data_IF_098240764977
#
_entry.id   IF_098240764977
#
_cell.length_a   1.000
_cell.length_b   1.000
_cell.length_c   1.000
_cell.angle_alpha   90.00
_cell.angle_beta   90.00
_cell.angle_gamma   90.00
#
_symmetry.space_group_name_H-M   'P 1'
#
loop_
_entity.id
_entity.type
_entity.pdbx_description
1 polymer ?
#
# COMPACT_ATOMS: atom_id res chain seq x y z
N UNK A 1 10.93 -4.48 -12.43
CA UNK A 1 11.61 -4.64 -11.29
C UNK A 1 11.03 -4.29 -9.57
N UNK A 2 10.86 -2.71 -9.73
CA UNK A 2 10.18 -2.70 -8.60
C UNK A 2 9.10 -3.54 -7.70
N UNK A 3 8.11 -3.51 -8.52
CA UNK A 3 6.97 -4.71 -7.90
C UNK A 3 7.39 -5.85 -7.50
N UNK A 4 8.25 -6.67 -8.13
CA UNK A 4 8.98 -7.93 -7.52
C UNK A 4 9.71 -7.79 -6.28
N UNK A 5 10.54 -7.00 -5.95
CA UNK A 5 11.21 -6.31 -4.92
C UNK A 5 10.53 -5.91 -3.58
N UNK A 6 9.35 -5.17 -4.08
CA UNK A 6 8.38 -4.87 -3.23
C UNK A 6 7.54 -6.06 -2.77
N UNK A 7 7.01 -6.50 -3.56
CA UNK A 7 6.44 -7.64 -3.29
C UNK A 7 7.39 -9.08 -2.64
N UNK A 8 8.52 -9.20 -2.86
CA UNK A 8 9.51 -10.06 -2.50
C UNK A 8 9.83 -9.58 -0.55
N UNK A 9 9.41 -8.22 -0.55
CA UNK A 9 9.99 -8.02 0.87
C UNK A 9 8.61 -8.11 2.22
N UNK A 10 7.45 -8.11 0.90
CA UNK A 10 5.91 -7.71 1.92
C UNK A 10 6.06 -8.65 2.88
N UNK A 11 5.36 -8.35 4.33
CA UNK A 11 5.41 -8.92 5.77
C UNK A 11 4.46 -10.14 5.50
N UNK A 12 4.86 -11.20 5.34
CA UNK A 12 3.99 -12.53 5.61
C UNK A 12 3.01 -12.30 6.96
N UNK A 13 3.38 -11.53 7.86
CA UNK A 13 2.39 -11.81 8.92
C UNK A 13 2.11 -10.15 9.48
N UNK A 14 1.65 -10.13 10.66
CA UNK A 14 1.36 -9.16 11.17
C UNK A 14 2.16 -7.57 11.74
N UNK A 15 1.98 -6.70 11.22
CA UNK A 15 3.23 -6.11 11.81
C UNK A 15 3.41 -5.21 12.99
N UNK A 16 3.81 -4.14 13.18
CA UNK A 16 4.25 -3.56 14.25
C UNK A 16 2.47 -2.58 14.25
N UNK A 17 3.05 -2.31 15.55
CA UNK A 17 2.18 -0.65 15.72
C UNK A 17 0.48 -1.19 16.04
N UNK A 18 -0.38 -0.83 15.12
CA UNK A 18 -1.69 -0.51 14.43
C UNK A 18 -2.02 -1.72 13.34
N UNK A 19 -0.63 -2.39 12.99
CA UNK A 19 -1.08 -2.94 11.79
C UNK A 19 -2.26 -4.15 12.13
N UNK A 20 -2.60 -4.97 13.22
CA UNK A 20 -3.24 -5.92 13.91
C UNK A 20 -4.59 -5.23 13.95
N UNK A 21 -4.90 -4.03 14.42
CA UNK A 21 -6.30 -3.22 14.86
C UNK A 21 -6.66 -3.13 13.80
N UNK A 22 -5.65 -2.57 12.19
CA UNK A 22 -6.44 -2.49 11.45
C UNK A 22 -6.64 -3.91 10.73
N UNK A 23 -5.94 -4.72 10.45
CA UNK A 23 -6.55 -6.30 9.76
C UNK A 23 -7.60 -6.69 10.58
N UNK A 24 -7.96 -6.25 12.01
CA UNK A 24 -9.17 -7.09 12.75
C UNK A 24 -10.24 -5.83 11.97
N UNK A 25 -10.05 -4.76 11.83
CA UNK A 25 -11.22 -3.38 11.66
C UNK A 25 -11.41 -3.55 10.62
N UNK A 26 -10.46 -4.19 9.69
CA UNK A 26 -10.98 -4.39 8.26
C UNK A 26 -12.06 -5.91 7.72
N UNK A 27 -11.69 -7.04 8.93
CA UNK A 27 -11.74 -7.92 8.84
C UNK A 27 -13.79 -7.73 9.68
N UNK A 28 -14.14 -6.60 10.66
CA UNK A 28 -15.22 -6.83 11.15
C UNK A 28 -16.25 -5.54 11.13
N UNK A 29 -15.42 -5.06 9.66
CA UNK A 29 -16.33 -3.54 8.85
C UNK A 29 -16.43 -2.36 10.43
N UNK A 30 -15.04 -2.46 11.21
CA UNK A 30 -15.17 -1.46 12.34
C UNK A 30 -14.40 -0.27 11.97
N UNK A 31 -14.74 0.72 12.12
CA UNK A 31 -14.26 1.95 12.08
C UNK A 31 -13.00 2.45 13.07
N UNK A 32 -11.98 2.45 12.66
CA UNK A 32 -10.68 2.45 13.99
C UNK A 32 -10.94 4.04 14.56
N UNK A 33 -10.73 4.60 13.68
CA UNK A 33 -10.14 6.14 13.50
C UNK A 33 -11.07 7.18 12.41
N UNK A 34 -11.60 8.57 12.97
CA UNK A 34 -12.43 9.36 12.11
C UNK A 34 -11.27 10.10 11.13
N UNK A 35 -12.31 9.95 9.86
CA UNK A 35 -11.72 10.67 8.44
C UNK A 35 -10.53 9.71 7.78
N UNK A 36 -11.25 9.11 6.37
CA UNK A 36 -10.89 8.39 5.48
C UNK A 36 -10.89 6.90 5.78
N UNK A 37 -10.49 6.35 7.28
CA UNK A 37 -10.91 4.85 7.44
C UNK A 37 -12.12 4.29 7.20
N UNK A 38 -13.22 4.79 6.76
CA UNK A 38 -14.40 4.15 6.17
C UNK A 38 -13.91 3.51 4.72
N UNK A 39 -13.64 4.14 3.98
CA UNK A 39 -13.49 3.76 2.87
C UNK A 39 -11.97 2.51 2.70
N UNK A 40 -10.99 3.29 3.47
CA UNK A 40 -9.80 2.31 3.73
C UNK A 40 -10.53 0.64 3.99
N UNK A 41 -11.44 0.76 5.31
CA UNK A 41 -11.95 -0.39 5.83
C UNK A 41 -13.11 -1.09 5.19
N UNK A 42 -13.78 -0.46 3.94
CA UNK A 42 -14.25 -1.12 2.89
C UNK A 42 -13.73 -1.49 2.50
N UNK A 43 -12.83 -1.27 1.45
CA UNK A 43 -11.89 -1.36 0.19
C UNK A 43 -11.12 -2.59 0.41
N UNK A 44 -10.35 -2.44 1.92
CA UNK A 44 -9.70 -3.92 2.83
C UNK A 44 -10.72 -4.87 2.82
N UNK A 45 -11.69 -4.62 2.88
CA UNK A 45 -12.98 -5.83 3.21
C UNK A 45 -12.92 -6.48 2.57
N UNK A 46 -12.56 -6.13 0.89
CA UNK A 46 -12.76 -6.79 -0.51
C UNK A 46 -11.23 -7.94 -0.04
N UNK A 47 -10.63 -7.41 -0.06
CA UNK A 47 -9.13 -8.44 -0.04
C UNK A 47 -9.40 -9.15 1.28
N UNK A 48 -10.33 -9.09 2.13
CA UNK A 48 -10.66 -10.31 3.06
C UNK A 48 -10.95 -11.32 2.96
N UNK A 49 -11.81 -11.52 1.41
CA UNK A 49 -12.44 -12.20 0.58
C UNK A 49 -11.38 -13.20 0.17
N UNK A 50 -10.31 -12.88 -0.12
CA UNK A 50 -9.43 -13.35 -1.28
C UNK A 50 -8.89 -15.27 -0.49
N UNK A 51 -9.39 -16.31 -1.10
CA UNK A 51 -9.14 -17.46 -0.31
C UNK A 51 -7.75 -17.56 -0.30
N UNK A 52 -7.80 -19.09 0.89
CA UNK A 52 -6.31 -19.42 0.75
C UNK A 52 -4.85 -18.67 1.60
N UNK A 53 -5.39 -17.44 1.95
CA UNK A 53 -4.51 -16.45 2.35
C UNK A 53 -4.79 -16.28 3.74
N UNK A 54 -3.90 -16.02 4.56
CA UNK A 54 -3.60 -15.35 5.40
C UNK A 54 -4.25 -13.92 6.12
N UNK A 55 -5.24 -13.88 6.87
CA UNK A 55 -5.74 -12.14 7.55
C UNK A 55 -4.94 -11.45 7.08
N UNK A 56 -3.49 -11.47 7.92
CA UNK A 56 -2.24 -10.34 7.72
C UNK A 56 -1.83 -10.37 6.58
N UNK A 57 -1.28 -10.81 5.63
CA UNK A 57 -0.35 -11.25 4.52
C UNK A 57 -2.23 -10.12 3.28
N UNK A 58 -3.76 -10.73 3.60
CA UNK A 58 -4.27 -10.09 2.91
C UNK A 58 -4.57 -8.66 3.04
N UNK A 59 -4.06 -7.94 4.09
CA UNK A 59 -3.81 -6.48 4.82
C UNK A 59 -2.72 -5.93 4.28
N UNK A 60 -1.69 -6.69 4.16
CA UNK A 60 0.01 -6.08 3.52
C UNK A 60 -0.40 -6.02 2.44
N UNK A 61 -0.88 -7.02 1.26
CA UNK A 61 -1.29 -7.00 0.01
C UNK A 61 -1.91 -6.01 -0.18
N UNK A 62 -3.23 -5.77 0.29
CA UNK A 62 -4.05 -4.34 0.33
C UNK A 62 -3.34 -2.90 0.11
N UNK A 63 -2.45 -3.05 0.99
CA UNK A 63 -1.44 -1.75 1.43
C UNK A 63 -0.46 -1.71 0.20
N UNK A 64 0.00 -2.92 0.04
CA UNK A 64 1.03 -3.00 -1.33
C UNK A 64 0.26 -2.75 -2.64
N UNK A 65 -0.78 -3.02 -3.24
CA UNK A 65 -1.26 -3.11 -4.14
C UNK A 65 -1.81 -1.26 -4.01
N UNK A 66 -1.68 -0.22 -3.77
CA UNK A 66 -2.33 0.89 -3.39
C UNK A 66 -1.01 1.53 -3.20
N UNK A 67 0.11 1.61 -2.95
CA UNK A 67 1.59 1.87 -2.63
C UNK A 67 1.99 1.80 -4.06
N UNK A 68 1.67 0.58 -4.45
CA UNK A 68 2.27 0.23 -6.12
C UNK A 68 1.49 1.12 -7.11
N UNK A 69 0.32 1.34 -6.99
CA UNK A 69 -0.26 2.11 -7.45
C UNK A 69 -0.33 3.46 -7.95
N UNK A 70 0.11 4.27 -6.69
CA UNK A 70 1.02 5.57 -6.28
C UNK A 70 2.02 5.88 -7.01
N UNK A 71 3.32 4.32 -7.28
CA UNK A 71 4.17 4.63 -7.71
C UNK A 71 3.58 4.80 -9.09
N UNK A 72 3.25 3.99 -10.04
CA UNK A 72 2.57 4.14 -11.24
C UNK A 72 1.82 5.82 -11.55
N UNK A 73 1.65 5.77 -10.57
CA UNK A 73 0.20 7.07 -11.17
C UNK A 73 1.93 8.32 -11.06
N UNK A 74 2.76 8.82 -9.85
CA UNK A 74 3.78 9.17 -9.54
C UNK A 74 4.36 9.30 -10.93
N UNK A 75 4.52 7.87 -11.67
CA UNK A 75 5.51 7.81 -13.12
C UNK A 75 5.10 8.70 -13.82
N UNK A 76 3.69 8.74 -14.45
CA UNK A 76 3.17 9.68 -14.87
C UNK A 76 2.82 10.82 -15.01
N UNK A 77 2.81 11.28 -13.72
CA UNK A 77 2.57 12.54 -13.15
C UNK A 77 3.93 13.44 -13.99
N UNK A 78 4.79 13.03 -12.87
CA UNK A 78 6.60 12.77 -13.68
C UNK A 78 7.02 13.34 -14.76
N UNK A 79 6.15 12.28 -16.00
CA UNK A 79 6.31 12.04 -17.22
C UNK A 79 5.53 13.47 -17.75
N UNK A 80 4.38 13.58 -17.63
CA UNK A 80 3.49 14.86 -18.30
C UNK A 80 4.21 15.99 -17.84
N UNK A 81 5.29 16.16 -16.82
CA UNK A 81 6.01 17.69 -15.85
C UNK A 81 7.48 17.91 -16.88
N UNK A 82 7.96 16.69 -16.95
CA UNK A 82 9.67 16.40 -17.26
C UNK A 82 9.25 16.35 -18.92
N UNK A 83 8.65 15.95 -19.66
CA UNK A 83 8.65 15.28 -20.82
C UNK A 83 9.37 14.02 -20.91
N UNK A 84 10.14 13.73 -19.78
CA UNK A 84 11.40 12.85 -20.02
C UNK A 84 11.33 11.25 -19.54
N UNK A 85 11.30 9.90 -20.22
CA UNK A 85 10.69 8.90 -19.64
C UNK A 85 11.89 8.15 -18.60
N UNK A 86 13.47 8.83 -18.84
CA UNK A 86 14.33 8.11 -17.76
C UNK A 86 14.79 9.53 -16.19
N UNK A 87 14.28 10.30 -16.65
CA UNK A 87 13.85 11.45 -15.54
C UNK A 87 12.84 10.39 -14.28
N UNK A 88 11.66 10.27 -15.37
CA UNK A 88 10.38 9.94 -14.56
C UNK A 88 10.72 8.57 -13.92
N UNK A 89 11.52 7.56 -14.30
CA UNK A 89 11.90 6.34 -13.89
C UNK A 89 13.04 6.50 -12.54
N UNK A 90 13.76 7.27 -12.69
CA UNK A 90 14.75 7.99 -12.09
C UNK A 90 14.12 8.02 -10.26
N UNK A 91 13.57 8.96 -10.70
CA UNK A 91 12.59 9.70 -9.50
C UNK A 91 11.80 8.50 -8.92
N UNK A 92 10.89 7.60 -9.62
CA UNK A 92 10.11 6.63 -8.91
C UNK A 92 10.62 5.79 -8.11
N UNK A 93 11.98 5.69 -8.94
CA UNK A 93 12.64 4.68 -8.30
C UNK A 93 13.71 4.89 -6.76
N UNK A 94 13.42 5.77 -6.72
CA UNK A 94 14.31 6.63 -5.48
C UNK A 94 13.05 6.91 -4.50
N UNK A 95 11.82 7.19 -5.23
CA UNK A 95 10.32 7.41 -4.13
C UNK A 95 10.32 5.73 -3.53
N UNK A 96 10.15 5.13 -4.63
CA UNK A 96 9.81 3.25 -4.13
C UNK A 96 10.76 3.03 -3.33
N UNK A 97 12.00 3.20 -3.31
CA UNK A 97 13.16 2.48 -2.15
C UNK A 97 13.39 3.88 -1.03
N UNK A 98 12.84 4.91 -1.08
CA UNK A 98 12.93 5.38 0.45
C UNK A 98 11.94 4.71 1.62
N UNK A 99 13.04 4.26 2.73
CA UNK A 99 12.53 3.81 4.15
C UNK A 99 10.79 3.97 4.21
N UNK A 100 10.40 5.31 4.32
CA UNK A 100 9.15 5.66 4.46
C UNK A 100 8.10 4.71 3.79
N UNK A 101 8.42 5.07 2.57
CA UNK A 101 6.98 4.90 1.52
C UNK A 101 7.46 3.40 1.57
N UNK A 102 8.83 2.41 1.52
CA UNK A 102 8.92 1.28 1.78
C UNK A 102 7.94 0.83 2.99
N UNK A 103 8.13 1.33 4.14
CA UNK A 103 7.30 0.73 4.86
C UNK A 103 6.22 0.63 5.02
N UNK A 104 5.34 2.03 4.44
CA UNK A 104 3.85 2.09 3.78
C UNK A 104 3.21 0.77 3.30
N UNK A 105 4.29 0.45 2.27
CA UNK A 105 3.85 -0.43 1.48
C UNK A 105 3.75 -1.75 1.76
N UNK A 106 5.10 -1.99 3.06
CA UNK A 106 5.81 -3.57 3.19
C UNK A 106 4.25 -3.91 4.16
N UNK A 107 3.87 -3.02 5.18
CA UNK A 107 2.68 -3.46 6.20
C UNK A 107 1.87 -2.56 5.95
N UNK A 108 0.64 -3.26 6.78
CA UNK A 108 -1.08 -2.67 6.12
C UNK A 108 -0.93 -1.39 6.81
N UNK A 109 -0.57 -0.36 6.17
CA UNK A 109 -0.88 0.94 6.83
C UNK A 109 -1.63 1.96 5.96
N UNK A 110 -2.53 2.72 6.62
CA UNK A 110 -3.81 3.82 6.24
C UNK A 110 -2.92 5.10 5.23
N UNK A 111 -2.06 4.68 5.31
CA UNK A 111 -0.90 6.06 4.51
C UNK A 111 -1.23 5.36 2.80
N UNK A 112 -1.09 3.98 2.56
CA UNK A 112 -1.25 3.19 1.46
C UNK A 112 -2.18 3.90 0.68
N UNK A 113 -3.10 3.97 0.99
CA UNK A 113 -4.94 4.30 0.13
C UNK A 113 -4.28 5.74 0.05
N UNK A 114 -3.78 6.45 0.93
CA UNK A 114 -3.82 8.34 1.43
C UNK A 114 -3.10 8.61 0.28
N UNK A 115 -2.03 8.19 -0.02
CA UNK A 115 -1.00 8.27 -1.05
C UNK A 115 -1.10 8.06 -2.50
N UNK A 116 -1.95 7.34 -2.41
CA UNK A 116 -2.94 6.91 -4.17
C UNK A 116 -3.85 8.02 -4.70
N UNK A 117 -4.52 9.02 -3.52
CA UNK A 117 -5.66 9.47 -3.85
C UNK A 117 -5.10 10.95 -3.36
#
# INVERSE_FOLDING_TARGET
>A
MIFLILFSTLSPTVGLIDCGEIIFGIHYLNILHPTGYPLFTLLGRIFSFLPFLEPAFKGNLFSFLFGFFTIILLYFLIKKITQDNIVSLIYVTLFSFNNLFWSIVNEIEVYSLTAFF
#
